data_IF_014335566564
#
_entry.id   IF_014335566564
#
_cell.length_a   1.000
_cell.length_b   1.000
_cell.length_c   1.000
_cell.angle_alpha   90.00
_cell.angle_beta   90.00
_cell.angle_gamma   90.00
#
_symmetry.space_group_name_H-M   'P 1'
#
loop_
_entity.id
_entity.type
_entity.pdbx_description
1 polymer ?
#
# COMPACT_ATOMS: atom_id res chain seq x y z
N UNK A 1 -25.66 4.79 38.48
CA UNK A 1 -26.05 4.36 37.48
C UNK A 1 -24.30 4.33 37.11
N UNK A 2 -23.51 3.78 36.55
CA UNK A 2 -22.01 3.95 36.10
C UNK A 2 -22.09 4.19 34.60
N UNK A 3 -21.93 5.39 33.93
CA UNK A 3 -22.03 5.48 32.74
C UNK A 3 -20.55 5.37 32.28
N UNK A 4 -19.99 4.72 31.38
CA UNK A 4 -18.90 3.92 30.63
C UNK A 4 -18.66 4.79 29.00
N UNK A 5 -17.79 5.56 29.33
CA UNK A 5 -17.23 6.31 28.30
C UNK A 5 -17.31 5.26 26.85
N UNK A 6 -17.65 5.18 25.62
CA UNK A 6 -17.77 4.59 24.86
C UNK A 6 -16.66 5.30 24.01
N UNK A 7 -14.96 4.31 23.94
CA UNK A 7 -14.22 5.68 22.68
C UNK A 7 -14.16 4.57 21.84
N UNK A 8 -14.69 4.94 20.49
CA UNK A 8 -14.37 4.40 18.94
C UNK A 8 -13.30 5.14 18.27
N UNK A 9 -12.31 4.51 17.84
CA UNK A 9 -11.46 5.54 16.92
C UNK A 9 -11.46 5.72 15.95
N UNK A 10 -11.37 6.45 15.00
CA UNK A 10 -11.13 7.17 14.01
C UNK A 10 -11.14 5.96 12.79
N UNK A 11 -12.03 5.86 11.83
CA UNK A 11 -11.52 5.24 10.58
C UNK A 11 -10.33 5.06 9.87
N UNK A 12 -9.40 4.54 9.85
CA UNK A 12 -7.85 4.31 9.32
C UNK A 12 -7.77 3.60 7.80
N UNK A 13 -7.62 4.39 6.57
CA UNK A 13 -7.79 4.26 5.50
C UNK A 13 -6.51 3.82 5.04
N UNK A 14 -6.54 2.67 4.32
CA UNK A 14 -5.06 1.90 3.99
C UNK A 14 -3.31 2.61 3.24
N UNK A 15 -2.76 2.80 3.75
CA UNK A 15 -1.76 3.77 3.79
C UNK A 15 -0.54 2.36 3.02
N UNK A 16 -0.07 2.61 1.37
CA UNK A 16 1.04 1.84 1.29
C UNK A 16 2.40 2.58 1.34
N UNK A 17 3.39 2.10 1.44
CA UNK A 17 4.91 2.94 1.21
C UNK A 17 4.84 3.44 -0.35
N UNK A 18 6.28 4.48 -0.09
CA UNK A 18 6.62 5.06 -1.11
C UNK A 18 7.17 3.90 -2.21
N UNK A 19 7.08 3.98 -3.45
CA UNK A 19 7.74 3.17 -4.67
C UNK A 19 9.08 2.88 -4.12
N UNK A 20 9.82 1.88 -3.83
CA UNK A 20 11.04 1.20 -4.23
C UNK A 20 11.29 1.89 -5.21
N UNK A 21 13.04 2.32 -5.70
CA UNK A 21 13.74 2.74 -6.94
C UNK A 21 13.27 1.51 -7.98
N UNK A 22 13.35 1.80 -8.89
CA UNK A 22 13.55 0.86 -10.29
C UNK A 22 14.79 0.23 -10.40
N UNK A 23 14.74 -1.35 -10.77
CA UNK A 23 15.61 -1.76 -10.53
C UNK A 23 16.37 -1.84 -11.92
N UNK A 24 17.67 -2.17 -12.06
CA UNK A 24 18.53 -2.04 -13.35
C UNK A 24 17.08 -2.40 -14.46
N UNK A 25 17.69 -2.31 -15.83
CA UNK A 25 16.63 -2.77 -17.04
C UNK A 25 17.33 -4.14 -17.26
N UNK A 26 16.62 -5.28 -17.69
CA UNK A 26 16.74 -6.71 -17.88
C UNK A 26 17.33 -6.99 -19.11
N UNK A 27 17.23 -5.70 -19.80
CA UNK A 27 18.59 -5.99 -21.02
C UNK A 27 19.37 -4.53 -21.43
N UNK A 28 20.23 -4.89 -21.46
CA UNK A 28 21.57 -3.93 -21.83
C UNK A 28 21.37 -3.16 -23.36
N UNK A 29 20.51 -3.80 -23.82
CA UNK A 29 19.84 -3.05 -25.40
C UNK A 29 18.50 -3.54 -25.71
N UNK A 30 17.48 -2.73 -26.75
CA UNK A 30 16.52 -2.66 -26.79
C UNK A 30 15.11 -3.12 -26.10
N UNK A 31 14.65 -3.82 -26.18
CA UNK A 31 13.12 -3.93 -25.05
C UNK A 31 13.28 -4.82 -23.47
N UNK A 32 13.55 -3.79 -22.90
CA UNK A 32 13.92 -4.61 -21.64
C UNK A 32 12.49 -4.22 -20.31
N UNK A 33 12.60 -4.77 -19.03
CA UNK A 33 11.89 -4.70 -18.42
C UNK A 33 12.53 -3.97 -17.04
N UNK A 34 12.18 -3.07 -16.51
CA UNK A 34 12.29 -2.72 -14.97
C UNK A 34 11.27 -2.91 -14.18
N UNK A 35 11.57 -3.12 -12.81
CA UNK A 35 10.30 -3.50 -11.80
C UNK A 35 10.88 -2.44 -10.72
N UNK A 36 9.55 -1.98 -9.99
CA UNK A 36 9.73 -1.38 -8.61
C UNK A 36 8.35 -2.67 -7.73
N UNK A 37 8.81 -2.20 -6.11
CA UNK A 37 7.67 -2.31 -5.38
C UNK A 37 7.21 -1.61 -4.58
N UNK A 38 6.27 -1.66 -3.74
CA UNK A 38 5.63 -1.07 -2.62
C UNK A 38 5.10 -1.71 -1.82
N UNK A 39 4.94 -1.44 -0.46
CA UNK A 39 4.80 -2.49 0.49
C UNK A 39 3.38 -1.91 1.81
N UNK A 40 3.13 -2.74 2.03
CA UNK A 40 1.81 -2.25 2.90
C UNK A 40 2.05 -1.52 4.56
N UNK A 41 2.10 -0.23 4.81
CA UNK A 41 2.53 0.15 5.77
C UNK A 41 1.25 0.61 6.69
N UNK A 42 0.14 0.72 6.35
CA UNK A 42 -0.82 0.42 6.93
C UNK A 42 -2.03 -0.13 6.82
N UNK A 43 -2.54 -1.50 7.29
CA UNK A 43 -3.93 -1.85 7.48
C UNK A 43 -4.94 -0.98 7.46
N UNK A 44 -6.27 -0.53 6.42
CA UNK A 44 -7.21 -0.40 6.69
C UNK A 44 -8.23 -0.59 8.34
N UNK A 45 -8.55 -0.09 9.46
CA UNK A 45 -9.17 -0.04 10.20
C UNK A 45 -10.22 0.51 10.49
N UNK A 46 -11.35 0.32 11.48
CA UNK A 46 -12.67 0.74 11.91
C UNK A 46 -13.70 1.26 10.51
N UNK A 47 -13.68 0.33 9.55
CA UNK A 47 -14.04 0.91 8.20
C UNK A 47 -13.79 1.76 7.26
N UNK A 48 -12.34 2.05 7.36
CA UNK A 48 -11.29 2.59 6.75
C UNK A 48 -11.35 1.90 5.15
N UNK A 49 -10.79 2.67 4.38
CA UNK A 49 -10.55 2.36 2.59
C UNK A 49 -9.29 1.43 2.24
N UNK A 50 -9.77 -0.25 1.83
CA UNK A 50 -9.47 -0.98 1.05
C UNK A 50 -8.10 -0.50 0.88
N UNK A 51 -6.84 -1.13 0.74
CA UNK A 51 -5.72 -0.97 -0.74
C UNK A 51 -5.96 -1.20 -2.08
N UNK A 52 -5.38 -0.43 -2.53
CA UNK A 52 -5.65 -1.02 -4.03
C UNK A 52 -4.76 -2.80 -4.11
N UNK A 53 -5.57 -3.06 -5.37
CA UNK A 53 -4.96 -4.64 -5.71
C UNK A 53 -3.44 -4.08 -6.41
N UNK A 54 -2.41 -4.38 -6.14
CA UNK A 54 -1.23 -4.47 -6.46
C UNK A 54 -1.34 -4.94 -7.64
N UNK A 55 -1.67 -3.94 -8.83
CA UNK A 55 -1.36 -4.79 -10.23
C UNK A 55 -0.09 -4.64 -10.64
N UNK A 56 0.91 -6.16 -10.19
CA UNK A 56 1.95 -6.25 -11.00
C UNK A 56 1.93 -6.44 -12.39
N UNK A 57 1.06 -5.81 -13.02
CA UNK A 57 1.37 -6.25 -14.86
C UNK A 57 2.08 -4.98 -15.27
N UNK A 58 1.88 -3.31 -14.28
CA UNK A 58 2.50 -2.53 -14.83
C UNK A 58 3.23 -1.88 -13.91
N UNK A 59 4.35 -2.64 -13.19
CA UNK A 59 5.14 -1.99 -12.14
C UNK A 59 6.31 -2.43 -12.52
#
# INVERSE_FOLDING_TARGET
LVEEVCHVPCPLDCKLSDWSPWSACSASCGSGLKIRSKWLREKPFNGGRPCPKLDLKNQ
#
